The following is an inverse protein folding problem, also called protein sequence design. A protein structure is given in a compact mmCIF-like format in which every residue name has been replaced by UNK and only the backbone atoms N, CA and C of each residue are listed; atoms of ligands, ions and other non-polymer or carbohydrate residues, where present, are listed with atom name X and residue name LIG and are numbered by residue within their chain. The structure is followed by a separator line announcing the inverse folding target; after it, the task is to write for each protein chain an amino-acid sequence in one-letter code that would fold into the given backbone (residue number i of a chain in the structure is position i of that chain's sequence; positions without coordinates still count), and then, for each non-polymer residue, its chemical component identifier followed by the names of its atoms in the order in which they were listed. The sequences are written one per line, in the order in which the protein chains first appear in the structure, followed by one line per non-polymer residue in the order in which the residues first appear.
data_IF_247445220847
#
_entry.id   IF_247445220847
#
_cell.length_a   1.000
_cell.length_b   1.000
_cell.length_c   1.000
_cell.angle_alpha   90.00
_cell.angle_beta   90.00
_cell.angle_gamma   90.00
#
_symmetry.space_group_name_H-M   'P 1'
#
loop_
_entity.id
_entity.type
_entity.pdbx_description
1 polymer ?
#
# COMPACT_ATOMS: atom_id res chain seq x y z
N UNK A 1 -1.84 -9.14 -15.66
CA UNK A 1 -2.80 -8.54 -14.65
C UNK A 1 -1.34 -8.82 -13.43
N UNK A 2 -0.99 -7.55 -12.81
CA UNK A 2 -0.05 -7.77 -11.73
C UNK A 2 -0.78 -8.24 -10.66
N UNK A 3 -0.40 -9.11 -10.02
CA UNK A 3 -0.99 -10.39 -8.90
C UNK A 3 -0.48 -9.65 -7.21
N UNK A 4 -0.90 -9.36 -6.55
CA UNK A 4 -0.41 -9.19 -5.51
C UNK A 4 -1.33 -10.42 -4.25
N UNK A 5 -0.08 -10.96 -3.13
CA UNK A 5 -0.15 -12.07 -2.42
C UNK A 5 -0.80 -10.90 -0.73
N UNK A 6 -1.09 -12.01 -0.24
CA UNK A 6 -1.86 -11.78 0.55
C UNK A 6 -1.12 -10.33 1.75
N UNK A 7 0.70 -10.52 2.18
CA UNK A 7 1.26 -9.46 2.45
C UNK A 7 1.43 -8.03 1.66
N UNK A 8 1.57 -8.16 0.20
CA UNK A 8 1.64 -7.24 -0.52
C UNK A 8 0.45 -6.45 -0.39
N UNK A 9 -1.12 -7.14 -0.17
CA UNK A 9 -2.49 -6.34 -0.04
C UNK A 9 -2.59 -5.78 1.38
N UNK A 10 -1.78 -5.94 1.79
CA UNK A 10 -1.77 -5.07 3.50
C UNK A 10 -1.22 -4.39 3.56
N UNK A 11 0.33 -4.23 2.66
CA UNK A 11 1.43 -3.24 2.55
C UNK A 11 0.45 -2.40 1.91
N UNK A 12 -0.10 -2.51 0.67
CA UNK A 12 -0.47 -2.24 -0.09
C UNK A 12 -1.96 -1.14 0.28
N UNK A 13 -2.49 -1.90 1.07
CA UNK A 13 -3.76 -0.79 2.00
C UNK A 13 -3.78 -0.09 2.65
N UNK A 14 -2.63 -0.35 3.49
CA UNK A 14 -2.15 0.78 4.65
C UNK A 14 -1.51 1.56 4.21
N UNK A 15 -0.59 1.91 2.91
CA UNK A 15 -0.23 2.91 2.09
C UNK A 15 -1.37 3.83 1.54
N UNK A 16 -2.23 2.95 0.88
CA UNK A 16 -3.63 3.43 0.50
C UNK A 16 -4.11 4.08 1.67
N UNK A 17 -3.92 4.27 2.34
CA UNK A 17 -5.27 4.96 3.39
C UNK A 17 -4.45 6.02 4.12
N UNK A 18 -3.23 5.89 4.66
CA UNK A 18 -2.20 6.58 4.90
C UNK A 18 -1.72 7.71 3.78
N UNK A 19 -1.39 7.30 2.53
CA UNK A 19 -0.41 8.03 1.30
C UNK A 19 0.78 7.94 1.67
N UNK A 20 1.02 8.44 2.54
CA UNK A 20 3.05 9.27 2.91
C UNK A 20 2.84 8.08 4.95
N UNK A 21 4.01 7.64 4.41
CA UNK A 21 4.22 6.99 6.09
C UNK A 21 5.20 6.87 5.92
N UNK A 22 5.95 7.38 7.63
CA UNK A 22 7.75 7.43 7.86
C UNK A 22 8.20 5.95 8.54
N UNK A 23 9.21 5.28 8.04
CA UNK A 23 9.81 4.19 8.12
C UNK A 23 9.45 3.62 8.88
N UNK A 24 9.82 3.91 10.06
CA UNK A 24 9.86 3.74 11.74
C UNK A 24 8.13 3.29 12.32
N UNK A 25 7.39 4.16 11.68
CA UNK A 25 5.89 4.01 11.51
C UNK A 25 5.11 2.85 10.86
N UNK A 26 5.76 3.00 9.32
CA UNK A 26 5.38 1.43 8.75
C UNK A 26 5.96 0.30 8.87
N UNK A 27 7.37 0.38 9.63
CA UNK A 27 7.55 -1.33 9.68
C UNK A 27 6.96 -1.64 11.41
N UNK A 28 6.96 -0.71 12.22
CA UNK A 28 5.86 -1.24 13.44
C UNK A 28 4.83 -1.30 13.04
N UNK A 29 3.81 -0.55 12.45
CA UNK A 29 2.46 -1.01 12.68
C UNK A 29 2.00 -1.96 11.75
N UNK A 30 2.72 -2.47 10.37
CA UNK A 30 2.33 -3.42 9.47
C UNK A 30 2.98 -4.54 9.72
N UNK A 31 4.06 -4.55 11.04
CA UNK A 31 4.59 -6.04 11.96
C UNK A 31 3.89 -6.45 13.03
N UNK A 32 2.82 -5.36 14.04
CA UNK A 32 2.67 -5.25 15.17
C UNK A 32 1.27 -5.71 14.96
N UNK A 33 0.31 -4.88 13.85
CA UNK A 33 -1.16 -4.96 13.85
C UNK A 33 -1.08 -5.27 12.82
N UNK A 34 -0.98 -5.39 11.71
CA UNK A 34 -0.88 -6.00 10.43
C UNK A 34 -0.51 -7.86 10.52
N UNK A 35 0.18 -8.02 11.09
CA UNK A 35 1.55 -9.41 11.33
C UNK A 35 2.12 -9.51 9.79
N UNK A 36 2.61 -8.28 9.46
CA UNK A 36 3.18 -8.87 8.30
C UNK A 36 4.60 -8.55 8.81
N UNK A 37 5.58 -10.01 8.03
CA UNK A 37 6.46 -10.05 8.35
C UNK A 37 7.98 -9.59 7.26
N UNK A 38 8.54 -8.91 7.75
CA UNK A 38 9.11 -7.91 7.25
C UNK A 38 8.86 -7.06 6.30
N UNK A 39 8.11 -6.03 6.98
CA UNK A 39 7.47 -5.16 6.03
C UNK A 39 8.09 -4.08 4.87
N UNK A 40 9.61 -4.10 4.69
CA UNK A 40 10.46 -3.47 4.03
C UNK A 40 10.77 -4.11 2.93
N UNK A 41 10.88 -5.61 2.75
CA UNK A 41 10.94 -6.24 1.92
C UNK A 41 9.57 -6.35 0.64
N UNK A 42 8.74 -6.20 1.50
CA UNK A 42 7.15 -6.83 1.05
C UNK A 42 7.06 -5.07 0.00
N UNK A 43 7.43 -4.31 0.69
CA UNK A 43 7.52 -2.26 0.11
C UNK A 43 8.27 -2.52 -0.73
N UNK A 44 9.54 -3.26 -0.90
CA UNK A 44 10.13 -3.38 -2.12
C UNK A 44 9.70 -4.11 -3.46
N UNK A 45 8.44 -5.35 -3.04
CA UNK A 45 8.21 -5.50 -4.33
C UNK A 45 7.18 -5.00 -4.76
N UNK A 46 6.47 -4.50 -3.96
CA UNK A 46 5.28 -3.50 -4.47
C UNK A 46 6.23 -2.03 -4.97
N UNK A 47 7.32 -1.58 -4.61
CA UNK A 47 7.84 -0.33 -5.60
C UNK A 47 7.79 -1.07 -6.66
N UNK A 48 8.75 -2.13 -7.33
CA UNK A 48 8.70 -3.08 -8.46
C UNK A 48 7.50 -2.79 -9.17
N UNK A 49 6.17 -2.93 -8.86
CA UNK A 49 5.10 -2.73 -9.16
C UNK A 49 4.90 -1.74 -9.48
N UNK A 50 5.09 -0.93 -9.22
CA UNK A 50 4.94 0.54 -9.29
C UNK A 50 3.82 1.09 -8.51
N UNK A 51 3.26 0.30 -7.35
CA UNK A 51 2.66 1.07 -6.74
C UNK A 51 2.38 2.02 -5.39
N UNK A 52 4.09 1.90 -4.69
CA UNK A 52 4.43 2.35 -3.97
C UNK A 52 5.65 3.03 -4.08
N UNK A 53 6.26 4.50 -3.55
CA UNK A 53 7.29 4.98 -3.90
C UNK A 53 8.00 5.40 -2.76
N UNK A 54 9.46 4.84 -2.47
CA UNK A 54 10.27 5.48 -1.26
C UNK A 54 10.91 6.85 -1.50
N UNK A 55 10.77 7.75 -0.51
CA UNK A 55 11.41 9.28 -0.03
C UNK A 55 12.23 8.80 0.82
N UNK A 56 12.96 10.07 1.34
CA UNK A 56 13.76 10.08 2.58
C UNK A 56 13.10 9.78 3.55
N UNK A 57 13.34 8.45 4.50
CA UNK A 57 12.78 7.91 5.56
C UNK A 57 11.33 7.62 5.15
N UNK A 58 10.89 7.05 4.07
CA UNK A 58 9.29 7.25 3.90
C UNK A 58 8.99 6.40 3.10
N UNK A 59 7.64 5.60 2.81
CA UNK A 59 7.03 5.01 1.80
C UNK A 59 5.41 5.60 1.59
N UNK A 60 5.40 5.73 0.64
CA UNK A 60 4.05 6.01 -0.27
C UNK A 60 3.48 6.18 -1.20
N UNK A 61 2.15 6.34 -1.36
CA UNK A 61 1.36 5.60 -2.31
C UNK A 61 2.20 6.61 -3.88
N UNK A 62 1.85 5.99 -5.02
CA UNK A 62 2.95 6.03 -6.19
C UNK A 62 2.31 7.34 -6.56
N UNK A 63 2.92 8.73 -6.81
CA UNK A 63 2.08 9.70 -7.57
C UNK A 63 0.82 9.29 -8.45
N UNK A 64 0.96 8.37 -9.56
CA UNK A 64 0.10 8.18 -10.61
C UNK A 64 -1.51 8.16 -9.60
N UNK A 65 -1.18 7.07 -8.41
CA UNK A 65 -2.32 6.63 -8.15
C UNK A 65 -2.94 7.77 -7.03
N UNK A 66 -2.48 8.88 -6.62
CA UNK A 66 -3.14 10.08 -6.31
C UNK A 66 -4.46 10.45 -6.33
N UNK A 67 -4.73 10.93 -7.58
CA UNK A 67 -5.45 10.95 -8.25
C UNK A 67 -6.95 10.15 -8.29
N UNK A 68 -6.37 8.59 -8.22
CA UNK A 68 -7.49 7.90 -7.73
C UNK A 68 -8.16 7.38 -6.60
N UNK A 69 -6.81 7.23 -5.32
CA UNK A 69 -7.20 7.41 -4.13
C UNK A 69 -8.23 8.95 -3.65
N UNK A 70 -7.98 10.29 -4.43
CA UNK A 70 -8.82 11.22 -3.74
C UNK A 70 -10.17 10.71 -4.55
N UNK A 71 -10.18 10.29 -5.60
CA UNK A 71 -11.81 9.88 -6.53
C UNK A 71 -12.48 8.52 -5.62
N UNK A 72 -11.97 7.62 -4.97
CA UNK A 72 -11.90 6.71 -4.38
C UNK A 72 -12.32 6.43 -2.50
N UNK A 73 -10.75 7.44 -2.16
CA UNK A 73 -11.58 6.88 -0.76
C UNK A 73 -10.50 5.89 -0.23
N UNK A 74 -11.19 5.22 0.78
CA UNK A 74 -10.76 3.91 1.12
C UNK A 74 -10.01 2.85 0.43
N UNK A 75 -9.05 2.12 1.02
CA UNK A 75 -8.95 0.64 0.27
C UNK A 75 -10.07 -0.23 0.18
N UNK A 76 -10.78 -0.20 1.26
CA UNK A 76 -12.17 -0.46 1.25
C UNK A 76 -13.52 -0.56 0.50
N UNK A 77 -13.23 1.16 0.09
CA UNK A 77 -13.56 1.50 -0.93
C UNK A 77 -13.35 0.82 -2.17
N UNK A 78 -12.44 1.06 -2.75
CA UNK A 78 -11.64 0.34 -4.27
C UNK A 78 -11.76 -0.83 -4.25
N UNK A 79 -11.85 -1.95 -3.01
CA UNK A 79 -12.04 -3.23 -3.34
C UNK A 79 -13.56 -3.58 -3.65
N UNK A 80 -14.50 -2.77 -2.86
CA UNK A 80 -15.38 -2.98 -3.49
C UNK A 80 -15.99 -2.62 -4.85
N UNK A 81 -15.62 -1.61 -5.28
CA UNK A 81 -15.09 -0.80 -6.67
C UNK A 81 -14.84 -2.12 -7.84
N UNK A 82 -13.66 -2.53 -7.25
CA UNK A 82 -13.03 -3.90 -8.19
C UNK A 82 -13.79 -5.25 -8.44
N UNK A 83 -14.63 -5.45 -6.87
CA UNK A 83 -15.18 -6.93 -6.92
C UNK A 83 -16.41 -6.36 -7.88
N UNK A 84 -16.95 -5.55 -8.41
CA UNK A 84 -17.93 -5.04 -8.96
C UNK A 84 -17.65 -4.73 -10.35
N UNK A 85 -16.20 -4.96 -10.84
CA UNK A 85 -15.84 -4.74 -12.36
C UNK A 85 -16.00 -6.71 -12.96
N UNK A 86 -17.05 -6.16 -14.18
CA UNK A 86 -16.99 -7.92 -14.75
C UNK A 86 -15.69 -8.46 -15.20
#
# INVERSE_FOLDING_TARGET
MVKFNSDELKVFSYVWDNISVGEILFERDLNQIHGVNKPILVAASLREKGVIERGEGCYNLARWLRSLRKKIGSFQDLRLLLDKLP
#
